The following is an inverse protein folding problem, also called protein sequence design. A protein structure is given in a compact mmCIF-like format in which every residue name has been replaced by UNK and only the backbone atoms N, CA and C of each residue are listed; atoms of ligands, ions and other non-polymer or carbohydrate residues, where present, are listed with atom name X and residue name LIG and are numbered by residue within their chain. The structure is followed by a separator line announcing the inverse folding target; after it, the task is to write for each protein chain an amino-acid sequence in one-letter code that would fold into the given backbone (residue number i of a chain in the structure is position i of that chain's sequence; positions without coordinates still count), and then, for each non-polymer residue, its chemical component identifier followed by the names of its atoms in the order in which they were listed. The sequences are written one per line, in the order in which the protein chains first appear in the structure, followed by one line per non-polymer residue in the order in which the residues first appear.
data_IF_109618120213
#
_entry.id   IF_109618120213
#
_cell.length_a   1.000
_cell.length_b   1.000
_cell.length_c   1.000
_cell.angle_alpha   90.00
_cell.angle_beta   90.00
_cell.angle_gamma   90.00
#
_symmetry.space_group_name_H-M   'P 1'
#
loop_
_entity.id
_entity.type
_entity.pdbx_description
1 polymer ?
#
# COMPACT_ATOMS: atom_id res chain seq x y z
N UNK A 1 10.94 0.70 -7.32
CA UNK A 1 9.82 0.42 -6.49
C UNK A 1 10.85 0.17 -5.02
N UNK A 2 10.64 0.87 -3.92
CA UNK A 2 10.86 0.52 -2.98
C UNK A 2 10.21 -0.13 -2.13
N UNK A 3 10.21 -1.03 -1.19
CA UNK A 3 9.74 -2.13 0.03
C UNK A 3 10.00 -1.99 1.46
N UNK A 4 9.22 -1.75 2.16
CA UNK A 4 9.84 -2.11 3.60
C UNK A 4 8.25 -3.02 4.30
N UNK A 5 8.62 -4.35 5.09
CA UNK A 5 7.80 -5.25 5.39
C UNK A 5 7.35 -4.79 6.64
N UNK A 6 6.33 -3.81 7.50
CA UNK A 6 6.02 -3.64 8.67
C UNK A 6 5.45 -5.02 9.44
N UNK A 7 4.60 -5.51 8.89
CA UNK A 7 4.16 -6.40 9.72
C UNK A 7 4.19 -8.02 8.96
N UNK A 8 4.39 -9.01 9.68
CA UNK A 8 4.41 -10.54 8.73
C UNK A 8 3.37 -11.38 9.63
N UNK A 9 2.39 -11.93 9.14
CA UNK A 9 1.75 -13.16 9.71
C UNK A 9 2.10 -14.68 8.71
N UNK A 10 1.63 -15.65 8.66
CA UNK A 10 2.19 -16.87 8.43
C UNK A 10 2.09 -17.32 6.58
N UNK A 11 0.70 -16.16 6.26
CA UNK A 11 0.28 -16.03 4.56
C UNK A 11 0.17 -14.93 4.40
N UNK A 12 0.81 -13.56 5.43
CA UNK A 12 0.65 -12.23 4.39
C UNK A 12 1.59 -11.48 4.83
N UNK A 13 2.15 -10.83 4.52
CA UNK A 13 3.27 -9.43 4.60
C UNK A 13 2.19 -8.07 4.66
N UNK A 14 2.35 -7.40 5.27
CA UNK A 14 2.34 -5.72 5.47
C UNK A 14 3.52 -4.97 4.96
N UNK A 15 3.34 -4.41 3.81
CA UNK A 15 4.44 -3.74 3.16
C UNK A 15 4.25 -1.87 2.83
N UNK A 16 5.00 -1.46 3.31
CA UNK A 16 4.86 0.18 3.01
C UNK A 16 5.93 0.59 1.50
N UNK A 17 5.28 0.82 0.68
CA UNK A 17 5.88 1.16 -0.76
C UNK A 17 5.64 2.47 -1.39
N UNK A 18 6.95 2.92 -1.65
CA UNK A 18 7.41 3.78 -2.05
C UNK A 18 7.48 4.01 -3.41
N UNK A 19 6.87 4.61 -4.20
CA UNK A 19 6.85 4.43 -5.78
C UNK A 19 8.20 6.07 -6.23
N UNK A 20 9.04 5.48 -7.23
CA UNK A 20 9.84 6.30 -8.19
C UNK A 20 8.98 6.77 -9.42
N UNK A 21 8.15 5.67 -9.79
CA UNK A 21 7.42 5.94 -11.18
C UNK A 21 5.84 5.27 -10.99
N UNK A 22 5.16 5.76 -11.64
CA UNK A 22 3.68 5.38 -11.88
C UNK A 22 3.02 4.63 -12.58
N UNK A 23 3.50 3.12 -13.32
CA UNK A 23 3.26 2.67 -14.17
C UNK A 23 1.66 2.01 -14.16
N UNK A 24 1.20 1.93 -15.30
CA UNK A 24 -0.11 1.13 -14.89
C UNK A 24 -0.22 -0.15 -14.17
N UNK A 25 -0.73 0.00 -12.93
CA UNK A 25 -0.89 -1.66 -12.40
C UNK A 25 0.50 -1.96 -11.71
N UNK A 26 1.39 -1.13 -11.26
CA UNK A 26 3.12 -0.99 -11.49
C UNK A 26 3.22 -2.19 -9.69
N UNK A 27 2.44 -1.52 -8.67
CA UNK A 27 2.87 -2.78 -7.58
C UNK A 27 2.19 -3.50 -7.38
N UNK A 28 1.01 -3.95 -8.15
CA UNK A 28 0.24 -5.10 -8.50
C UNK A 28 0.92 -6.40 -9.36
N UNK A 29 1.55 -5.31 -10.25
CA UNK A 29 2.63 -6.21 -11.30
C UNK A 29 3.50 -7.13 -10.59
N UNK A 30 4.78 -6.08 -9.80
CA UNK A 30 5.97 -6.37 -9.28
C UNK A 30 5.83 -7.35 -8.16
N UNK A 31 5.18 -7.10 -7.67
CA UNK A 31 4.67 -8.23 -6.43
C UNK A 31 4.02 -9.62 -6.49
N UNK A 32 3.27 -9.38 -7.93
CA UNK A 32 3.00 -10.86 -8.47
C UNK A 32 4.36 -11.32 -9.35
N UNK A 33 5.17 -10.72 -9.95
CA UNK A 33 5.94 -11.36 -10.45
C UNK A 33 7.53 -11.61 -9.44
N UNK A 34 7.40 -11.23 -8.38
CA UNK A 34 8.01 -12.16 -7.37
C UNK A 34 7.03 -13.01 -6.77
N UNK A 35 6.22 -13.89 -7.08
CA UNK A 35 5.25 -14.18 -6.68
C UNK A 35 4.57 -14.23 -4.98
N UNK A 36 4.50 -12.74 -4.93
CA UNK A 36 4.19 -12.28 -3.21
C UNK A 36 2.64 -11.30 -4.27
N UNK A 37 1.82 -11.65 -4.74
CA UNK A 37 0.68 -10.35 -5.04
C UNK A 37 -0.24 -10.38 -4.23
N UNK A 38 -0.86 -9.24 -4.55
CA UNK A 38 -1.40 -8.67 -3.81
C UNK A 38 -2.69 -8.86 -3.09
N UNK A 39 -3.34 -9.19 -2.03
CA UNK A 39 -4.17 -9.78 -2.03
C UNK A 39 -5.27 -9.42 -2.19
N UNK A 40 -6.75 -10.11 -2.44
CA UNK A 40 -7.86 -10.04 -3.24
C UNK A 40 -7.73 -9.35 -4.84
N UNK A 41 -6.33 -9.28 -5.26
CA UNK A 41 -6.30 -9.17 -6.67
C UNK A 41 -6.45 -10.55 -7.11
N UNK A 42 -7.68 -10.71 -8.02
CA UNK A 42 -7.73 -11.58 -8.90
C UNK A 42 -6.96 -11.87 -10.65
N UNK A 43 -6.52 -10.58 -10.75
CA UNK A 43 -6.07 -10.54 -11.80
C UNK A 43 -4.62 -10.92 -11.92
N UNK A 44 -4.15 -10.73 -11.14
CA UNK A 44 -2.73 -10.93 -10.54
C UNK A 44 -2.50 -11.94 -9.66
N UNK A 45 -3.21 -13.26 -9.31
CA UNK A 45 -3.41 -14.43 -8.48
C UNK A 45 -3.13 -13.95 -7.10
N UNK A 46 -4.26 -12.77 -6.73
CA UNK A 46 -3.48 -12.44 -5.27
C UNK A 46 -4.79 -13.74 -4.44
N UNK A 47 -4.81 -14.22 -3.49
CA UNK A 47 -5.25 -15.11 -2.38
C UNK A 47 -6.53 -14.08 -2.35
N UNK A 48 -7.97 -14.48 -2.30
CA UNK A 48 -9.01 -14.10 -1.50
C UNK A 48 -9.19 -14.30 -0.33
N UNK A 49 -9.01 -13.38 0.35
CA UNK A 49 -8.96 -13.45 2.03
C UNK A 49 -10.13 -13.15 3.23
N UNK A 50 -10.45 -11.76 2.34
CA UNK A 50 -11.68 -11.46 2.99
C UNK A 50 -13.18 -11.36 1.99
N UNK A 51 -14.01 -11.14 2.18
CA UNK A 51 -15.60 -10.81 1.46
C UNK A 51 -15.36 -9.77 0.53
N UNK A 52 -13.98 -8.67 1.34
CA UNK A 52 -14.21 -7.50 0.44
C UNK A 52 -13.75 -7.65 -0.88
N UNK A 53 -14.53 -6.51 -1.94
CA UNK A 53 -14.22 -6.34 -3.08
C UNK A 53 -13.05 -5.82 -4.13
N UNK A 54 -12.68 -4.73 -2.86
CA UNK A 54 -11.39 -3.98 -3.25
C UNK A 54 -9.80 -4.98 -3.06
N UNK A 55 -9.14 -4.89 -3.52
CA UNK A 55 -7.58 -4.77 -3.52
C UNK A 55 -7.00 -4.70 -1.91
N UNK A 56 -6.43 -5.45 -1.54
CA UNK A 56 -5.59 -4.86 -0.24
C UNK A 56 -4.58 -4.07 -0.62
N UNK A 57 -4.55 -2.79 -1.46
CA UNK A 57 -4.15 -1.91 -1.92
C UNK A 57 -4.33 -0.24 -1.44
N UNK A 58 -3.81 0.29 -0.85
CA UNK A 58 -4.23 1.66 -0.12
C UNK A 58 -2.95 3.10 -0.32
N UNK A 59 -3.59 3.83 -0.83
CA UNK A 59 -2.55 4.91 -1.09
C UNK A 59 -2.55 6.14 -0.06
N UNK A 60 -1.60 6.01 1.05
CA UNK A 60 -1.23 6.52 2.27
C UNK A 60 -1.10 7.79 2.30
N UNK A 61 0.06 7.89 1.93
CA UNK A 61 0.54 9.75 1.60
C UNK A 61 0.64 10.19 0.40
N UNK A 62 0.59 11.14 -0.17
CA UNK A 62 1.07 11.52 -1.36
C UNK A 62 1.73 13.35 -1.02
N UNK A 63 2.72 13.45 -1.63
CA UNK A 63 3.55 14.83 -1.94
C UNK A 63 3.93 15.23 -2.90
N UNK A 64 3.80 16.68 -2.86
CA UNK A 64 3.84 17.48 -3.99
C UNK A 64 4.61 18.86 -3.57
N UNK A 65 5.15 19.48 -4.62
CA UNK A 65 5.45 20.77 -4.71
C UNK A 65 4.33 21.51 -4.89
N UNK A 66 3.29 22.38 -4.15
CA UNK A 66 2.27 23.68 -4.74
C UNK A 66 3.30 24.14 -5.92
N UNK A 67 2.35 24.20 -7.27
CA UNK A 67 3.13 24.89 -8.51
C UNK A 67 3.42 26.15 -8.55
N UNK A 68 2.72 27.21 -7.69
CA UNK A 68 2.98 28.46 -7.64
C UNK A 68 4.34 28.48 -6.33
N UNK A 69 3.93 28.48 -5.35
CA UNK A 69 4.60 28.80 -3.90
C UNK A 69 5.96 27.76 -3.83
N UNK A 70 5.67 26.59 -4.90
CA UNK A 70 7.28 25.59 -4.29
C UNK A 70 6.93 25.08 -2.80
N UNK A 71 5.89 25.27 -2.27
CA UNK A 71 5.54 24.43 -0.98
C UNK A 71 5.28 23.01 -0.64
N UNK A 72 6.49 22.57 -0.33
CA UNK A 72 5.76 20.81 -0.29
C UNK A 72 4.66 20.72 0.75
N UNK A 73 3.96 20.37 0.16
CA UNK A 73 2.67 19.57 0.25
C UNK A 73 2.44 18.33 0.78
N UNK A 74 2.01 18.10 1.88
CA UNK A 74 1.99 16.43 2.07
C UNK A 74 0.34 16.10 2.34
N UNK A 75 -0.03 15.51 1.62
CA UNK A 75 -1.59 14.64 2.10
C UNK A 75 -1.48 13.31 2.40
N UNK A 76 -2.18 13.37 3.49
CA UNK A 76 -2.49 11.71 4.28
C UNK A 76 -3.95 11.01 4.32
N UNK A 77 -4.07 10.23 4.04
CA UNK A 77 -5.27 9.77 4.12
C UNK A 77 -5.46 8.38 5.65
N UNK A 78 -6.30 8.36 5.94
CA UNK A 78 -6.57 7.04 7.15
C UNK A 78 -6.85 6.02 6.08
N UNK A 79 -6.14 4.56 6.88
CA UNK A 79 -6.60 3.43 7.06
C UNK A 79 -8.03 3.27 6.82
N UNK A 80 -8.56 2.22 5.58
CA UNK A 80 -9.45 2.03 5.45
C UNK A 80 -10.45 0.95 6.80
N UNK A 81 -11.27 1.31 7.02
CA UNK A 81 -12.07 0.51 8.03
C UNK A 81 -12.99 -0.72 7.32
N UNK A 82 -11.74 -1.47 7.08
CA UNK A 82 -12.08 -2.71 6.72
C UNK A 82 -11.47 -4.00 7.58
N UNK A 83 -12.14 -5.36 6.85
CA UNK A 83 -11.35 -6.48 8.20
C UNK A 83 -10.06 -6.74 7.36
N UNK A 84 -9.82 -6.16 6.12
CA UNK A 84 -8.06 -5.86 6.02
C UNK A 84 -7.15 -5.30 6.27
N UNK A 85 -7.25 -4.27 6.57
CA UNK A 85 -6.72 -3.12 7.49
C UNK A 85 -7.12 -3.07 9.32
N UNK A 86 -7.71 -3.71 9.48
CA UNK A 86 -8.36 -3.96 11.07
C UNK A 86 -6.81 -4.28 12.44
N UNK A 87 -5.96 -5.46 11.93
CA UNK A 87 -5.03 -5.90 11.94
C UNK A 87 -3.93 -4.82 12.18
N UNK A 88 -4.06 -3.80 11.22
CA UNK A 88 -2.83 -2.88 11.52
C UNK A 88 -2.75 -1.71 11.83
N UNK A 89 -2.21 -1.50 12.81
CA UNK A 89 -2.23 -0.80 13.86
C UNK A 89 -1.00 0.88 13.12
N UNK A 90 -1.96 1.90 13.00
CA UNK A 90 -1.85 2.55 12.25
C UNK A 90 -1.04 3.47 12.85
N UNK A 91 -0.76 3.87 14.41
CA UNK A 91 0.61 4.01 14.87
C UNK A 91 1.94 4.16 14.62
N UNK A 92 2.31 2.92 14.30
CA UNK A 92 3.62 2.28 13.72
C UNK A 92 3.70 2.35 12.43
N UNK A 93 2.73 3.25 11.64
CA UNK A 93 2.85 3.34 10.16
C UNK A 93 3.09 5.21 9.67
N UNK A 94 2.79 6.16 10.93
CA UNK A 94 3.08 7.43 10.32
C UNK A 94 4.27 7.74 11.21
N UNK A 95 4.77 7.05 12.01
CA UNK A 95 6.41 6.83 12.39
C UNK A 95 7.54 6.99 11.29
N UNK A 96 7.14 6.32 10.40
CA UNK A 96 8.35 5.57 9.04
C UNK A 96 7.61 6.13 8.15
N UNK A 97 7.12 7.34 8.26
CA UNK A 97 6.57 8.19 6.73
C UNK A 97 6.92 9.52 7.14
N UNK A 98 7.29 9.83 8.46
CA UNK A 98 8.08 10.97 8.44
C UNK A 98 9.69 11.25 8.74
#
# INVERSE_FOLDING_TARGET
MHYEVIHENENTSVVIIKLETGRYHQIRCQFSEIKNPVVNDSLYGGNKISNESSIALHALSYSIHHPVSNQLLIFTAGLPDNDIWREINQEHIIDELF
#
